data_IF_819440788128
#
_entry.id   IF_819440788128
#
_cell.length_a   1.000
_cell.length_b   1.000
_cell.length_c   1.000
_cell.angle_alpha   90.00
_cell.angle_beta   90.00
_cell.angle_gamma   90.00
#
_symmetry.space_group_name_H-M   'P 1'
#
loop_
_entity.id
_entity.type
_entity.pdbx_description
1 polymer ?
#
# COMPACT_ATOMS: atom_id res chain seq x y z
N UNK A 1 -6.39 -10.58 22.59
CA UNK A 1 -5.32 -11.34 21.83
C UNK A 1 -5.36 -12.58 22.46
N UNK A 2 -6.05 -13.70 21.75
CA UNK A 2 -5.30 -15.19 22.16
C UNK A 2 -3.88 -15.62 21.93
N UNK A 3 -3.94 -16.53 22.36
CA UNK A 3 -2.69 -17.40 22.57
C UNK A 3 -2.30 -18.60 21.65
N UNK A 4 -1.18 -18.46 20.55
CA UNK A 4 -1.22 -19.51 20.01
C UNK A 4 -0.65 -21.17 20.74
N UNK A 5 -1.35 -21.85 20.60
CA UNK A 5 -1.25 -23.22 20.91
C UNK A 5 -0.67 -24.28 20.45
N UNK A 6 0.68 -25.31 20.32
CA UNK A 6 0.78 -25.85 19.77
C UNK A 6 1.05 -27.59 20.15
N UNK A 7 0.59 -28.91 19.39
CA UNK A 7 0.52 -30.19 20.08
C UNK A 7 2.20 -30.85 20.10
N UNK A 8 2.43 -31.75 20.55
CA UNK A 8 3.74 -32.19 20.99
C UNK A 8 4.55 -31.56 20.18
N UNK A 9 4.04 -32.48 18.64
CA UNK A 9 4.77 -32.45 17.32
C UNK A 9 5.07 -31.11 16.50
N UNK A 10 4.72 -29.55 17.46
CA UNK A 10 4.23 -28.90 16.44
C UNK A 10 3.54 -28.34 16.19
N UNK A 11 2.24 -29.12 15.51
CA UNK A 11 1.42 -28.78 14.52
C UNK A 11 0.09 -28.20 15.54
N UNK A 12 -0.51 -26.98 14.79
CA UNK A 12 -1.41 -25.86 14.86
C UNK A 12 -2.91 -26.97 15.65
N UNK A 13 -2.47 -25.92 17.33
CA UNK A 13 -4.25 -26.50 17.49
C UNK A 13 -4.89 -24.87 17.72
N UNK A 14 -6.29 -24.93 18.20
CA UNK A 14 -7.02 -23.31 18.06
C UNK A 14 -6.50 -22.73 19.63
N UNK A 15 -6.07 -21.43 18.98
CA UNK A 15 -5.45 -20.48 19.95
C UNK A 15 -6.87 -20.53 21.08
N UNK A 16 -5.95 -20.50 22.14
CA UNK A 16 -6.78 -20.19 23.64
C UNK A 16 -6.68 -18.74 24.29
N UNK A 17 -7.69 -18.71 24.99
CA UNK A 17 -7.66 -17.46 25.69
C UNK A 17 -6.25 -17.71 26.57
N UNK A 18 -5.90 -15.74 26.98
CA UNK A 18 -4.52 -16.07 27.81
C UNK A 18 -4.75 -16.34 29.13
N UNK A 19 -6.44 -16.48 29.75
CA UNK A 19 -6.12 -17.23 31.32
C UNK A 19 -6.28 -18.36 31.09
N UNK A 20 -7.05 -19.04 29.76
CA UNK A 20 -6.56 -20.65 29.76
C UNK A 20 -5.04 -21.07 29.73
N UNK A 21 -4.45 -20.20 29.20
CA UNK A 21 -3.06 -20.53 29.04
C UNK A 21 -2.39 -20.07 30.35
N UNK A 22 -2.39 -19.08 30.80
CA UNK A 22 -2.01 -19.17 32.48
C UNK A 22 -2.22 -20.48 33.22
N UNK A 23 -3.13 -20.73 33.14
CA UNK A 23 -3.83 -22.26 33.90
C UNK A 23 -2.67 -22.95 33.60
N UNK A 24 -2.61 -23.75 32.60
CA UNK A 24 -2.13 -24.57 31.38
C UNK A 24 -0.38 -24.33 31.54
N UNK A 25 -0.25 -22.99 32.07
CA UNK A 25 0.97 -22.88 32.21
C UNK A 25 1.36 -23.24 33.77
N UNK A 26 0.71 -22.45 34.65
CA UNK A 26 0.93 -22.87 36.78
C UNK A 26 0.41 -24.34 36.29
N UNK A 27 -0.45 -24.60 36.22
CA UNK A 27 -0.20 -26.44 36.16
C UNK A 27 0.90 -27.48 36.10
N UNK A 28 1.61 -26.51 35.26
CA UNK A 28 2.92 -27.71 35.08
C UNK A 28 2.47 -28.34 32.83
N UNK A 29 1.03 -28.32 32.58
CA UNK A 29 0.21 -29.10 31.53
C UNK A 29 0.87 -28.33 30.10
N UNK A 30 1.54 -27.06 30.07
CA UNK A 30 2.07 -26.43 28.99
C UNK A 30 3.60 -26.10 29.41
N UNK A 31 3.92 -25.63 28.09
CA UNK A 31 5.29 -25.14 27.89
C UNK A 31 5.59 -23.96 27.21
N UNK A 32 5.92 -22.63 27.37
CA UNK A 32 6.16 -21.71 26.58
C UNK A 32 6.93 -21.94 25.78
N UNK A 33 6.73 -21.96 24.50
CA UNK A 33 7.91 -22.34 23.35
C UNK A 33 8.67 -20.67 22.45
N UNK A 34 7.52 -19.68 22.05
CA UNK A 34 8.25 -18.54 22.26
C UNK A 34 7.34 -17.40 22.40
N UNK A 35 8.08 -16.03 22.61
CA UNK A 35 7.76 -15.25 23.08
C UNK A 35 6.83 -14.14 22.20
N UNK A 36 7.31 -14.37 20.47
CA UNK A 36 6.36 -13.67 19.96
C UNK A 36 6.39 -14.38 18.72
N UNK A 37 4.82 -14.38 18.27
CA UNK A 37 4.10 -14.37 18.95
C UNK A 37 4.01 -14.97 20.14
N UNK A 38 3.22 -14.63 21.03
CA UNK A 38 3.54 -15.63 22.08
C UNK A 38 2.80 -17.38 22.19
N UNK A 39 3.29 -17.98 22.35
CA UNK A 39 3.06 -19.63 21.98
C UNK A 39 3.35 -20.45 22.65
N UNK A 40 2.47 -21.06 23.68
CA UNK A 40 2.53 -22.38 24.48
C UNK A 40 2.51 -23.59 23.45
N UNK A 41 3.10 -24.87 24.06
CA UNK A 41 3.26 -26.13 23.39
C UNK A 41 2.67 -26.82 24.58
N UNK A 42 1.42 -27.95 24.37
CA UNK A 42 1.21 -29.28 25.00
C UNK A 42 1.94 -30.32 25.11
N UNK A 43 2.88 -30.69 25.89
CA UNK A 43 3.85 -32.18 25.48
C UNK A 43 3.27 -33.06 25.43
N UNK A 44 1.68 -33.33 26.02
CA UNK A 44 1.15 -34.60 26.15
C UNK A 44 -0.44 -34.39 25.09
N UNK A 45 -0.22 -33.88 24.01
CA UNK A 45 -1.47 -33.43 23.21
C UNK A 45 -1.00 -33.94 22.13
N UNK A 46 -1.86 -34.70 20.84
CA UNK A 46 -1.86 -35.02 19.59
C UNK A 46 -3.13 -33.73 18.98
N UNK A 47 -2.68 -33.27 17.74
CA UNK A 47 -3.61 -32.59 17.38
C UNK A 47 -5.08 -33.61 16.91
N UNK A 48 -4.35 -34.80 16.45
CA UNK A 48 -5.66 -36.07 15.61
C UNK A 48 -7.16 -36.13 17.16
N UNK A 49 -7.08 -35.80 18.61
CA UNK A 49 -7.58 -35.94 18.98
C UNK A 49 -7.96 -34.57 20.14
N UNK A 50 -7.98 -33.68 18.95
CA UNK A 50 -8.59 -32.17 19.37
C UNK A 50 -9.39 -31.81 18.33
N UNK A 51 -10.63 -30.78 18.61
CA UNK A 51 -11.28 -30.49 17.66
C UNK A 51 -10.77 -28.95 17.47
N UNK A 52 -10.67 -28.65 15.84
CA UNK A 52 -9.68 -27.34 15.58
C UNK A 52 -10.27 -26.70 14.65
N UNK A 53 -10.74 -25.25 15.20
CA UNK A 53 -11.59 -24.74 14.10
C UNK A 53 -11.15 -24.08 13.43
N UNK A 54 -12.18 -24.00 11.60
CA UNK A 54 -11.15 -23.01 10.70
C UNK A 54 -10.91 -21.68 11.19
N UNK A 55 -10.04 -21.19 10.59
CA UNK A 55 -9.03 -20.11 10.57
C UNK A 55 -9.29 -18.96 9.47
N UNK A 56 -9.76 -18.01 9.14
CA UNK A 56 -8.99 -16.87 7.99
C UNK A 56 -8.10 -16.36 8.66
N UNK A 57 -7.11 -16.30 7.85
CA UNK A 57 -5.92 -15.03 7.84
C UNK A 57 -6.83 -13.93 7.20
N UNK A 58 -7.06 -12.96 7.25
CA UNK A 58 -6.71 -11.28 6.54
C UNK A 58 -5.70 -10.12 6.34
N UNK A 59 -5.68 -10.03 5.37
CA UNK A 59 -4.46 -9.12 4.53
C UNK A 59 -5.16 -7.83 4.38
N UNK A 60 -4.62 -6.75 4.96
CA UNK A 60 -4.80 -5.34 4.26
C UNK A 60 -3.40 -4.56 4.00
N UNK A 61 -3.13 -4.62 2.78
CA UNK A 61 -2.06 -4.05 2.31
C UNK A 61 -1.94 -2.73 2.33
N UNK A 62 -1.21 -2.52 3.22
CA UNK A 62 -0.69 -0.55 3.08
C UNK A 62 0.24 -0.48 2.63
N UNK A 63 0.96 0.81 2.14
CA UNK A 63 1.51 1.26 1.65
C UNK A 63 3.09 1.41 2.77
N UNK A 64 2.45 1.74 4.07
CA UNK A 64 3.45 1.78 5.22
C UNK A 64 3.48 0.76 6.11
N UNK A 65 2.40 0.45 6.11
CA UNK A 65 1.89 -0.62 7.08
C UNK A 65 1.10 -1.78 6.68
N UNK A 66 0.72 -3.20 6.67
CA UNK A 66 -0.05 -4.15 6.48
C UNK A 66 -0.69 -4.90 7.53
N UNK A 67 -2.04 -4.70 7.79
CA UNK A 67 -3.13 -4.72 8.71
C UNK A 67 -2.64 -6.67 8.71
N UNK A 68 -2.93 -7.27 9.83
CA UNK A 68 -3.10 -8.84 9.43
C UNK A 68 -3.77 -9.13 10.73
N UNK A 69 -5.28 -10.30 10.41
CA UNK A 69 -5.79 -10.31 11.29
C UNK A 69 -5.91 -11.69 10.76
N UNK A 70 -6.23 -12.82 12.24
CA UNK A 70 -6.72 -14.14 12.37
C UNK A 70 -8.22 -14.42 13.06
N UNK A 71 -9.40 -14.13 12.08
CA UNK A 71 -10.58 -14.42 12.26
C UNK A 71 -10.90 -15.96 12.12
N UNK A 72 -11.67 -16.30 13.49
CA UNK A 72 -12.78 -17.43 13.33
C UNK A 72 -13.85 -16.86 13.65
N UNK A 73 -15.16 -17.31 12.47
CA UNK A 73 -16.33 -16.59 12.18
C UNK A 73 -16.27 -15.70 11.88
N UNK A 74 -16.99 -14.64 13.28
CA UNK A 74 -17.23 -13.83 13.09
C UNK A 74 -16.09 -12.98 14.41
N UNK A 75 -15.27 -13.66 15.17
CA UNK A 75 -14.23 -13.53 16.10
C UNK A 75 -13.25 -13.17 15.77
N UNK A 76 -12.36 -12.01 16.24
CA UNK A 76 -10.88 -11.63 15.87
C UNK A 76 -9.89 -12.18 16.88
N UNK A 77 -9.35 -13.40 16.74
CA UNK A 77 -8.47 -14.39 17.31
C UNK A 77 -7.13 -13.45 17.68
N UNK A 78 -6.49 -12.90 16.57
CA UNK A 78 -5.36 -12.15 16.59
C UNK A 78 -5.14 -11.48 15.92
N UNK A 79 -4.59 -10.38 15.89
CA UNK A 79 -4.50 -8.97 14.93
C UNK A 79 -2.86 -8.32 15.14
N UNK A 80 -2.27 -8.08 14.19
CA UNK A 80 -0.96 -7.09 14.32
C UNK A 80 -0.65 -6.04 13.03
N UNK A 81 -0.05 -5.07 12.79
CA UNK A 81 0.17 -3.67 12.17
C UNK A 81 1.59 -4.27 11.74
N UNK A 82 1.94 -4.76 10.56
CA UNK A 82 3.41 -5.13 10.21
C UNK A 82 3.75 -4.12 9.39
N UNK A 83 4.87 -3.12 9.87
CA UNK A 83 5.44 -2.08 9.68
C UNK A 83 6.62 -2.17 8.27
N UNK A 84 6.18 -1.54 7.68
CA UNK A 84 7.36 -1.84 6.59
C UNK A 84 8.47 -0.67 6.51
N UNK A 85 9.53 -1.53 5.75
CA UNK A 85 10.79 -0.69 5.43
C UNK A 85 11.11 0.00 4.08
N UNK A 86 10.34 -0.31 3.47
CA UNK A 86 10.12 0.07 1.83
C UNK A 86 10.36 1.25 1.77
N UNK A 87 9.93 2.64 2.24
CA UNK A 87 10.37 3.81 1.86
C UNK A 87 11.74 4.54 2.54
N UNK A 88 11.98 3.59 4.01
CA UNK A 88 13.71 3.66 4.38
C UNK A 88 14.41 2.60 3.21
N UNK A 89 14.04 2.09 3.05
CA UNK A 89 14.67 1.52 1.60
C UNK A 89 14.81 2.19 0.35
N UNK A 90 14.12 2.60 -0.15
CA UNK A 90 13.91 3.35 -1.04
C UNK A 90 14.89 4.87 -1.42
N UNK A 91 14.84 5.61 -0.19
CA UNK A 91 15.41 6.50 0.17
C UNK A 91 17.12 6.27 0.21
N UNK A 92 17.52 5.22 1.11
CA UNK A 92 18.88 4.57 1.31
C UNK A 92 19.30 4.15 -0.10
N UNK A 93 18.24 4.14 -1.17
CA UNK A 93 18.70 3.69 -2.64
C UNK A 93 18.85 4.68 -3.31
N UNK A 94 18.17 5.92 -3.17
CA UNK A 94 18.38 7.29 -3.94
C UNK A 94 19.57 7.67 -3.35
N UNK A 95 19.53 7.99 -1.70
CA UNK A 95 21.39 8.63 -1.59
C UNK A 95 22.55 7.95 -2.24
N UNK A 96 22.38 6.38 -2.02
CA UNK A 96 23.51 5.74 -2.47
C UNK A 96 23.44 6.00 -4.58
N UNK A 97 22.14 6.43 -5.23
CA UNK A 97 22.48 7.05 -6.87
C UNK A 97 22.97 7.96 -6.41
N UNK A 98 22.60 9.06 -5.69
CA UNK A 98 23.18 10.55 -5.81
C UNK A 98 24.59 10.42 -5.19
N UNK A 99 24.95 10.11 -4.13
CA UNK A 99 26.75 9.33 -4.41
C UNK A 99 27.51 8.89 -5.66
N UNK A 100 26.55 7.64 -6.24
CA UNK A 100 27.61 7.40 -7.38
C UNK A 100 27.58 8.75 -8.81
N UNK A 101 26.25 9.48 -8.94
CA UNK A 101 26.29 9.97 -9.67
C UNK A 101 27.48 11.64 -9.54
N UNK A 102 27.62 11.67 -8.13
CA UNK A 102 28.76 12.58 -7.87
C UNK A 102 30.18 12.71 -8.00
N UNK A 103 30.12 11.62 -7.57
CA UNK A 103 31.83 10.57 -8.07
C UNK A 103 31.64 10.67 -9.54
N UNK A 104 30.42 10.67 -10.10
CA UNK A 104 31.27 10.01 -11.59
C UNK A 104 30.94 11.49 -12.21
N UNK A 105 30.69 12.34 -12.06
CA UNK A 105 30.58 14.09 -12.50
C UNK A 105 32.11 14.27 -12.16
N UNK A 106 32.06 14.07 -10.73
CA UNK A 106 33.98 14.41 -10.37
C UNK A 106 34.81 13.48 -11.23
N UNK A 107 34.94 12.11 -11.20
CA UNK A 107 36.17 11.71 -11.36
C UNK A 107 35.93 11.04 -13.13
N UNK A 108 34.93 10.52 -13.43
CA UNK A 108 34.73 9.98 -14.53
C UNK A 108 33.64 10.50 -15.64
N UNK A 109 33.54 11.66 -15.92
CA UNK A 109 33.26 12.56 -16.42
C UNK A 109 32.80 12.13 -18.51
N UNK A 110 33.96 11.61 -18.82
CA UNK A 110 34.33 11.45 -20.02
C UNK A 110 33.52 9.93 -20.15
N UNK A 111 33.12 9.22 -19.00
CA UNK A 111 32.96 7.28 -18.86
C UNK A 111 31.27 7.62 -19.51
N UNK A 112 31.21 7.22 -20.70
CA UNK A 112 30.23 6.85 -21.01
C UNK A 112 28.83 5.90 -20.19
N UNK A 113 27.54 6.17 -20.25
CA UNK A 113 26.81 5.46 -19.52
C UNK A 113 26.49 3.82 -20.13
N UNK A 114 26.68 2.65 -19.51
CA UNK A 114 26.03 1.56 -19.85
C UNK A 114 24.89 1.16 -19.66
N UNK A 115 24.00 1.39 -20.86
CA UNK A 115 22.71 1.19 -20.12
C UNK A 115 21.92 -0.22 -20.39
N UNK A 116 23.17 -1.12 -21.16
CA UNK A 116 22.44 -2.08 -21.62
C UNK A 116 22.97 -3.40 -20.45
N UNK A 117 23.96 -2.64 -19.51
CA UNK A 117 24.20 -3.55 -18.83
C UNK A 117 23.18 -4.08 -17.33
N UNK A 118 22.32 -3.21 -17.68
CA UNK A 118 20.98 -2.79 -16.51
C UNK A 118 19.87 -3.94 -17.44
N UNK A 119 19.77 -5.10 -17.16
CA UNK A 119 19.12 -6.17 -17.37
C UNK A 119 18.15 -6.30 -16.23
N UNK A 120 16.66 -6.07 -16.52
CA UNK A 120 15.65 -6.23 -15.31
C UNK A 120 15.11 -7.60 -15.98
N UNK A 121 15.05 -8.83 -15.00
CA UNK A 121 14.33 -9.70 -15.27
C UNK A 121 12.86 -9.60 -16.02
N UNK A 122 11.76 -10.10 -16.92
CA UNK A 122 10.74 -10.06 -16.61
C UNK A 122 9.81 -10.33 -15.28
N UNK A 123 8.95 -9.46 -15.00
CA UNK A 123 8.15 -9.45 -13.52
C UNK A 123 8.90 -8.67 -12.24
N UNK A 124 10.47 -8.26 -12.54
CA UNK A 124 11.23 -7.17 -11.90
C UNK A 124 10.33 -5.90 -10.88
N UNK A 125 10.72 -6.53 -9.56
CA UNK A 125 9.89 -5.58 -8.71
C UNK A 125 11.29 -4.65 -8.02
N UNK A 126 11.44 -3.61 -7.63
CA UNK A 126 12.00 -2.58 -7.11
C UNK A 126 12.27 -3.20 -5.81
N UNK A 127 13.96 -3.19 -5.14
CA UNK A 127 14.29 -3.75 -3.86
C UNK A 127 12.84 -3.73 -2.99
N UNK A 128 12.93 -2.45 -2.78
CA UNK A 128 11.63 -1.82 -1.82
C UNK A 128 10.23 -2.82 -1.67
N UNK A 129 9.94 -2.82 -2.93
CA UNK A 129 8.42 -3.33 -3.32
C UNK A 129 8.78 -4.96 -2.41
N UNK A 130 9.53 -5.59 -3.42
CA UNK A 130 10.12 -7.03 -3.08
C UNK A 130 10.38 -6.99 -1.19
N UNK A 131 11.00 -6.07 -0.80
CA UNK A 131 10.80 -6.39 0.79
C UNK A 131 9.39 -6.69 1.57
N UNK A 132 8.73 -5.31 1.09
CA UNK A 132 7.28 -5.55 1.76
C UNK A 132 6.57 -7.10 1.15
N UNK A 133 6.86 -7.10 0.03
CA UNK A 133 6.03 -8.89 -0.19
C UNK A 133 6.74 -10.23 0.33
N UNK A 134 8.09 -10.02 0.64
CA UNK A 134 8.32 -11.19 1.84
C UNK A 134 8.11 -10.83 3.11
N UNK A 135 8.36 -9.36 3.09
CA UNK A 135 7.73 -9.67 4.82
C UNK A 135 6.06 -9.81 4.96
N UNK A 136 5.45 -9.83 4.25
CA UNK A 136 4.03 -10.49 4.55
C UNK A 136 3.96 -11.43 4.38
N UNK A 137 4.88 -12.48 3.56
CA UNK A 137 5.27 -13.64 2.79
C UNK A 137 5.24 -14.60 4.30
N UNK A 138 6.28 -13.82 5.32
CA UNK A 138 7.66 -14.23 6.01
C UNK A 138 6.05 -14.69 7.21
N UNK A 139 5.21 -13.63 7.28
CA UNK A 139 4.10 -13.76 8.24
C UNK A 139 3.29 -14.54 8.10
N UNK A 140 2.57 -14.75 6.86
CA UNK A 140 1.97 -15.49 6.41
C UNK A 140 2.23 -16.93 6.72
N UNK A 141 3.14 -16.96 6.62
CA UNK A 141 4.05 -18.36 6.71
C UNK A 141 4.14 -18.69 8.22
N UNK A 142 4.72 -17.96 8.83
CA UNK A 142 4.58 -17.62 9.83
C UNK A 142 3.48 -18.45 10.70
N UNK A 143 2.38 -17.36 10.49
CA UNK A 143 1.25 -17.81 11.09
C UNK A 143 0.30 -18.44 10.59
N UNK A 144 0.89 -19.58 9.66
CA UNK A 144 0.39 -20.93 9.49
C UNK A 144 0.82 -21.38 10.02
N UNK A 145 1.94 -21.75 10.75
CA UNK A 145 2.40 -22.97 11.45
C UNK A 145 1.91 -22.46 12.51
N UNK A 146 1.15 -21.54 13.01
CA UNK A 146 1.08 -21.21 14.56
C UNK A 146 -0.57 -21.83 14.56
N UNK A 147 -1.58 -21.16 13.70
CA UNK A 147 -2.82 -21.65 13.69
C UNK A 147 -3.36 -22.08 12.53
N UNK A 148 -4.38 -23.38 12.66
CA UNK A 148 -5.02 -23.64 11.54
C UNK A 148 -5.45 -23.10 10.92
N UNK A 149 -5.08 -22.23 9.72
CA UNK A 149 -5.82 -21.46 8.78
C UNK A 149 -5.63 -22.15 7.69
N UNK A 150 -7.38 -22.06 6.82
CA UNK A 150 -7.65 -22.29 6.03
C UNK A 150 -7.66 -22.00 4.77
N UNK A 151 -7.88 -20.64 4.91
CA UNK A 151 -8.25 -19.60 4.08
C UNK A 151 -7.44 -18.04 4.59
N UNK A 152 -6.71 -17.41 2.92
CA UNK A 152 -6.23 -16.39 2.91
C UNK A 152 -7.43 -15.44 2.28
N UNK A 153 -7.20 -14.16 3.26
CA UNK A 153 -8.61 -12.97 2.40
C UNK A 153 -7.75 -12.01 2.00
N UNK A 154 -7.15 -11.36 0.97
CA UNK A 154 -6.54 -9.84 0.91
C UNK A 154 -7.49 -8.93 0.19
N UNK A 155 -7.53 -8.01 0.87
CA UNK A 155 -8.13 -6.63 0.47
C UNK A 155 -7.04 -5.92 -1.31
N UNK A 156 -7.59 -6.28 -2.47
CA UNK A 156 -6.95 -5.60 -3.25
C UNK A 156 -7.26 -4.35 -3.45
N UNK A 157 -6.51 -3.24 -3.02
CA UNK A 157 -6.72 -1.97 -3.08
C UNK A 157 -6.39 -1.48 -4.89
N UNK A 158 -7.66 -1.33 -5.31
CA UNK A 158 -7.52 -0.92 -6.51
C UNK A 158 -7.33 0.39 -6.92
N UNK A 159 -6.29 1.03 -6.79
CA UNK A 159 -5.98 2.34 -7.47
C UNK A 159 -5.03 2.42 -8.36
N UNK A 160 -5.13 2.03 -9.86
CA UNK A 160 -4.07 1.64 -10.88
C UNK A 160 -3.66 2.79 -11.71
N UNK A 161 -2.81 3.57 -10.96
CA UNK A 161 -2.30 4.99 -11.11
C UNK A 161 -1.59 4.81 -12.48
N UNK A 162 -1.31 3.50 -13.17
CA UNK A 162 -0.53 3.22 -14.26
C UNK A 162 -1.30 3.70 -15.87
N UNK A 163 -2.62 2.81 -15.13
CA UNK A 163 -3.55 3.23 -16.13
C UNK A 163 -4.41 4.51 -16.26
N UNK A 164 -4.24 5.01 -14.96
CA UNK A 164 -4.80 6.47 -15.18
C UNK A 164 -4.23 7.42 -15.68
N UNK A 165 -2.49 6.89 -16.02
CA UNK A 165 -1.50 8.05 -16.42
C UNK A 165 -1.68 7.63 -18.39
N UNK A 166 -2.29 6.65 -18.47
CA UNK A 166 -2.07 6.03 -20.01
C UNK A 166 -3.11 5.11 -20.43
N UNK A 167 -4.73 5.94 -20.57
CA UNK A 167 -5.60 5.03 -20.58
C UNK A 167 -6.02 4.15 -22.71
N UNK A 168 -4.54 3.86 -22.99
CA UNK A 168 -4.73 3.40 -23.99
C UNK A 168 -3.80 2.16 -24.19
N UNK A 169 -3.89 1.60 -22.72
CA UNK A 169 -3.65 0.07 -22.29
C UNK A 169 -4.31 -0.46 -22.41
N UNK A 170 -5.13 -1.60 -23.06
CA UNK A 170 -6.10 -2.32 -23.13
C UNK A 170 -7.42 -2.23 -22.86
N UNK A 171 -8.34 -2.72 -23.77
CA UNK A 171 -9.65 -3.30 -23.39
C UNK A 171 -11.11 -2.51 -23.65
N UNK A 172 -12.05 -2.05 -24.83
CA UNK A 172 -12.52 -0.87 -25.31
C UNK A 172 -14.01 -1.60 -24.52
N UNK A 173 -14.22 -2.66 -23.59
CA UNK A 173 -15.14 -2.82 -22.31
C UNK A 173 -14.96 -2.25 -21.21
N UNK A 174 -14.13 -1.38 -20.82
CA UNK A 174 -13.85 -0.96 -19.18
C UNK A 174 -14.12 0.71 -19.31
N UNK A 175 -14.21 1.88 -20.84
CA UNK A 175 -14.72 2.76 -20.69
C UNK A 175 -15.98 3.29 -19.94
N UNK A 176 -16.92 1.86 -19.43
CA UNK A 176 -18.02 2.82 -19.39
C UNK A 176 -18.54 2.09 -18.05
N UNK A 177 -17.97 2.15 -17.20
CA UNK A 177 -17.88 1.24 -15.89
C UNK A 177 -18.16 2.33 -14.80
N UNK A 178 -19.56 2.89 -14.40
CA UNK A 178 -19.82 3.86 -13.13
C UNK A 178 -19.13 4.10 -11.91
N UNK A 179 -17.67 3.09 -11.89
CA UNK A 179 -16.73 2.29 -10.68
C UNK A 179 -15.32 3.32 -11.31
N UNK A 180 -15.34 3.68 -12.32
CA UNK A 180 -14.19 4.26 -12.85
C UNK A 180 -14.41 5.67 -12.25
N UNK A 181 -15.06 6.72 -12.34
CA UNK A 181 -15.33 8.15 -12.43
C UNK A 181 -15.10 8.24 -10.55
N UNK A 182 -15.66 7.04 -9.52
CA UNK A 182 -15.68 7.14 -8.23
C UNK A 182 -13.92 6.91 -8.05
N UNK A 183 -13.49 5.83 -8.53
CA UNK A 183 -12.38 5.56 -8.13
C UNK A 183 -11.12 6.95 -8.39
N UNK A 184 -11.28 7.26 -9.47
CA UNK A 184 -10.58 8.69 -9.86
C UNK A 184 -11.03 9.75 -8.92
N UNK A 185 -12.21 10.05 -8.77
CA UNK A 185 -12.77 11.01 -7.90
C UNK A 185 -11.89 10.65 -6.73
N UNK A 186 -11.76 10.05 -5.95
CA UNK A 186 -11.08 9.88 -4.48
C UNK A 186 -10.18 9.75 -4.25
N UNK A 187 -9.32 8.80 -5.58
CA UNK A 187 -7.63 9.01 -5.93
C UNK A 187 -7.12 10.72 -5.77
N UNK A 188 -8.07 11.63 -6.59
CA UNK A 188 -7.65 12.66 -6.92
C UNK A 188 -8.41 13.80 -5.66
N UNK A 189 -8.81 13.57 -4.73
CA UNK A 189 -9.59 13.62 -3.48
C UNK A 189 -8.53 13.68 -2.63
N UNK A 190 -7.89 12.57 -2.47
CA UNK A 190 -6.89 11.99 -1.56
C UNK A 190 -5.45 13.26 -2.15
N UNK A 191 -5.04 12.82 -3.18
CA UNK A 191 -3.79 13.69 -3.71
C UNK A 191 -3.81 14.96 -3.20
N UNK A 192 -5.29 15.32 -3.17
CA UNK A 192 -5.76 17.21 -3.03
C UNK A 192 -6.24 17.35 -1.67
N UNK A 193 -5.72 16.61 -0.78
CA UNK A 193 -5.94 16.58 0.72
C UNK A 193 -7.47 17.42 0.78
N UNK A 194 -8.46 16.61 0.14
CA UNK A 194 -9.57 16.95 0.31
C UNK A 194 -9.89 19.05 0.37
N UNK A 195 -9.29 18.86 -0.77
CA UNK A 195 -9.25 20.81 -0.51
C UNK A 195 -9.24 21.28 -1.79
N UNK A 196 -9.75 22.32 -2.31
CA UNK A 196 -9.59 23.11 -3.70
C UNK A 196 -7.95 23.33 -3.95
N UNK A 197 -7.41 22.98 -5.01
CA UNK A 197 -6.32 23.32 -5.33
C UNK A 197 -5.71 24.59 -5.87
N UNK A 198 -6.74 25.32 -6.02
CA UNK A 198 -6.50 26.87 -5.99
C UNK A 198 -6.57 27.67 -4.69
N UNK A 199 -7.70 27.81 -4.00
CA UNK A 199 -8.33 28.48 -2.95
C UNK A 199 -8.16 28.17 -1.48
N UNK A 200 -7.93 26.75 -1.52
CA UNK A 200 -7.70 25.70 -0.55
C UNK A 200 -8.59 25.32 0.45
N UNK A 201 -10.24 25.98 0.06
CA UNK A 201 -11.26 25.80 0.58
C UNK A 201 -11.37 24.23 0.68
N UNK A 202 -11.80 23.68 2.02
CA UNK A 202 -12.45 22.21 2.40
C UNK A 202 -13.91 22.34 2.99
N UNK A 203 -14.85 21.31 3.09
CA UNK A 203 -15.86 21.23 3.14
C UNK A 203 -17.15 21.82 2.37
N UNK A 204 -16.46 21.85 0.67
CA UNK A 204 -17.21 22.30 -0.02
C UNK A 204 -17.15 21.11 -1.21
N UNK A 205 -18.40 21.22 -1.78
CA UNK A 205 -18.53 20.75 -3.17
C UNK A 205 -17.16 20.63 -3.97
N UNK A 206 -16.67 19.65 -4.80
CA UNK A 206 -15.50 19.70 -5.17
C UNK A 206 -15.86 19.09 -6.54
N UNK A 207 -15.00 19.49 -7.71
CA UNK A 207 -15.17 18.75 -8.86
C UNK A 207 -13.86 18.32 -9.33
N UNK A 208 -13.99 17.70 -10.14
CA UNK A 208 -12.67 17.09 -11.09
C UNK A 208 -12.83 18.33 -11.98
N UNK A 209 -11.43 18.98 -12.31
CA UNK A 209 -10.58 20.33 -13.11
C UNK A 209 -9.81 19.87 -13.91
N UNK A 210 -9.44 20.17 -15.04
CA UNK A 210 -8.04 20.20 -15.71
C UNK A 210 -7.33 21.47 -16.02
N UNK A 211 -6.32 21.12 -15.47
CA UNK A 211 -5.16 22.51 -14.99
C UNK A 211 -4.68 22.80 -16.44
N UNK A 212 -4.89 22.11 -17.18
CA UNK A 212 -4.66 22.45 -18.59
C UNK A 212 -5.93 22.39 -19.40
N UNK A 213 -6.97 23.36 -19.64
CA UNK A 213 -8.20 23.08 -20.20
C UNK A 213 -8.13 21.98 -21.71
N UNK A 214 -8.98 21.22 -21.42
CA UNK A 214 -9.02 20.24 -22.81
C UNK A 214 -9.25 21.05 -24.72
N UNK A 215 -9.88 22.13 -24.54
CA UNK A 215 -10.21 23.11 -25.55
C UNK A 215 -8.83 23.66 -25.86
N UNK A 216 -7.75 23.16 -24.76
CA UNK A 216 -6.28 24.12 -25.83
C UNK A 216 -5.69 22.68 -25.12
N UNK A 217 -5.63 21.39 -25.62
CA UNK A 217 -5.06 20.37 -25.77
C UNK A 217 -4.51 19.46 -24.22
N UNK A 218 -5.21 20.03 -23.03
CA UNK A 218 -5.19 19.48 -22.05
C UNK A 218 -5.63 17.78 -22.42
N UNK A 219 -4.91 16.88 -20.84
CA UNK A 219 -4.96 15.35 -21.15
C UNK A 219 -6.25 14.96 -20.21
N UNK A 220 -6.79 14.01 -20.30
CA UNK A 220 -7.53 13.20 -19.14
C UNK A 220 -6.36 12.35 -18.02
N UNK A 221 -5.04 12.54 -18.21
CA UNK A 221 -4.55 11.85 -17.65
C UNK A 221 -4.37 12.28 -15.85
N UNK A 222 -3.79 11.64 -14.91
CA UNK A 222 -3.71 12.41 -13.81
C UNK A 222 -2.59 13.37 -13.61
N UNK A 223 -2.22 13.94 -14.10
CA UNK A 223 -1.07 14.58 -13.83
C UNK A 223 -1.57 15.92 -14.31
N UNK A 224 -2.52 15.96 -15.33
CA UNK A 224 -3.41 17.34 -15.59
C UNK A 224 -4.65 17.57 -14.79
N UNK A 225 -5.14 16.56 -13.74
CA UNK A 225 -6.31 16.32 -13.59
C UNK A 225 -6.22 17.42 -11.81
N UNK A 226 -6.43 18.19 -11.74
CA UNK A 226 -7.09 18.74 -10.23
C UNK A 226 -8.33 18.47 -9.57
N UNK A 227 -8.74 19.10 -8.52
CA UNK A 227 -10.14 19.05 -7.67
C UNK A 227 -10.01 20.67 -7.05
N UNK A 228 -11.19 21.13 -7.61
CA UNK A 228 -11.71 22.88 -7.49
C UNK A 228 -13.06 22.70 -6.92
N UNK A 229 -13.29 23.57 -5.98
CA UNK A 229 -14.44 24.45 -5.48
C UNK A 229 -15.31 24.71 -7.18
N UNK A 230 -16.65 24.86 -7.37
CA UNK A 230 -17.14 25.21 -8.52
C UNK A 230 -16.80 26.63 -8.51
N UNK A 231 -16.62 27.58 -7.91
CA UNK A 231 -16.58 29.11 -7.97
C UNK A 231 -14.97 29.20 -8.80
N UNK A 232 -14.16 28.53 -8.48
CA UNK A 232 -12.67 28.92 -8.88
C UNK A 232 -12.54 27.52 -10.18
N UNK A 233 -13.45 26.63 -10.76
CA UNK A 233 -13.30 25.52 -11.31
C UNK A 233 -14.42 27.06 -12.54
N UNK A 234 -15.39 27.26 -12.57
CA UNK A 234 -16.02 28.34 -13.24
C UNK A 234 -15.10 29.49 -13.47
N UNK A 235 -14.12 30.28 -12.66
CA UNK A 235 -13.81 31.10 -12.77
C UNK A 235 -12.23 30.94 -13.92
N UNK A 236 -11.61 30.29 -13.42
CA UNK A 236 -10.61 29.76 -14.48
C UNK A 236 -11.13 28.95 -16.18
N UNK A 237 -11.79 28.29 -16.17
CA UNK A 237 -13.15 28.05 -17.25
C UNK A 237 -11.63 27.51 -18.14
N UNK A 238 -11.69 28.29 -19.12
CA UNK A 238 -10.99 27.70 -20.53
C UNK A 238 -9.13 28.42 -20.43
N UNK A 239 -9.39 28.68 -19.25
CA UNK A 239 -8.07 29.87 -19.10
C UNK A 239 -6.65 28.89 -18.84
N UNK A 240 -5.42 29.12 -19.02
CA UNK A 240 -4.34 28.60 -18.72
C UNK A 240 -4.05 28.95 -17.24
N UNK A 241 -3.20 27.46 -16.66
CA UNK A 241 -3.18 27.35 -15.11
C UNK A 241 -2.56 28.86 -14.46
N UNK A 242 -1.26 29.51 -15.94
CA UNK A 242 -0.36 30.29 -15.73
C UNK A 242 -1.11 31.70 -15.49
N UNK A 243 -2.25 31.97 -16.47
CA UNK A 243 -3.07 33.25 -16.53
C UNK A 243 -3.79 33.08 -15.60
N UNK A 244 -4.42 32.42 -15.17
CA UNK A 244 -5.31 32.34 -13.78
C UNK A 244 -4.68 32.65 -12.60
N UNK A 245 -3.90 32.08 -12.60
CA UNK A 245 -2.51 32.44 -10.88
C UNK A 245 -1.43 33.14 -11.34
N UNK A 246 -1.72 34.26 -12.09
CA UNK A 246 -0.99 35.38 -12.46
C UNK A 246 -0.57 36.10 -11.53
N UNK A 247 -1.40 36.51 -10.54
CA UNK A 247 -1.09 37.21 -8.95
C UNK A 247 -0.91 35.86 -8.03
N UNK A 248 -0.75 34.93 -8.07
CA UNK A 248 -0.54 33.92 -7.05
C UNK A 248 0.61 33.10 -7.34
N UNK A 249 2.08 33.52 -7.01
CA UNK A 249 3.13 32.58 -8.24
C UNK A 249 3.50 31.65 -7.16
N UNK A 250 3.01 31.23 -6.23
CA UNK A 250 3.46 31.09 -4.81
C UNK A 250 2.27 29.60 -4.86
N UNK A 251 0.92 29.36 -5.38
CA UNK A 251 -0.06 28.67 -5.55
C UNK A 251 0.56 28.18 -7.13
N UNK A 252 0.40 28.65 -7.45
CA UNK A 252 1.05 27.95 -9.78
C UNK A 252 2.18 27.10 -9.07
N UNK A 253 2.87 27.28 -8.04
CA UNK A 253 4.54 26.26 -7.99
C UNK A 253 3.63 25.20 -7.14
N UNK A 254 2.79 25.70 -6.67
CA UNK A 254 2.20 24.25 -5.72
C UNK A 254 1.38 23.52 -6.50
N UNK A 255 0.52 23.95 -7.01
CA UNK A 255 -0.07 23.00 -7.82
C UNK A 255 0.53 22.53 -9.01
N UNK A 256 1.51 22.87 -9.93
CA UNK A 256 2.21 22.19 -10.60
C UNK A 256 2.98 21.16 -10.24
N UNK A 257 3.89 21.82 -8.98
CA UNK A 257 4.29 20.41 -7.91
C UNK A 257 3.16 19.26 -8.03
N UNK A 258 2.34 19.56 -7.19
CA UNK A 258 1.26 18.94 -6.35
C UNK A 258 1.11 17.67 -7.78
N UNK A 259 0.43 18.29 -8.83
CA UNK A 259 0.00 17.51 -10.49
C UNK A 259 0.91 16.56 -10.48
N UNK A 260 2.21 17.11 -10.66
CA UNK A 260 3.41 15.92 -11.22
C UNK A 260 3.46 14.79 -10.29
N UNK A 261 3.12 14.50 -8.58
CA UNK A 261 3.35 14.34 -7.36
C UNK A 261 2.47 13.13 -7.90
N UNK A 262 2.88 11.70 -8.41
CA UNK A 262 2.17 10.09 -8.00
C UNK A 262 1.97 9.85 -6.34
N UNK A 263 0.36 9.91 -6.07
CA UNK A 263 0.54 9.02 -4.42
C UNK A 263 1.52 7.68 -4.76
N UNK A 264 2.83 8.11 -4.32
CA UNK A 264 3.45 6.96 -4.00
C UNK A 264 3.18 6.18 -3.17
N UNK A 265 2.72 6.39 -2.24
CA UNK A 265 1.50 4.65 -1.44
C UNK A 265 0.84 4.51 -2.57
N UNK A 266 -0.06 4.31 -3.09
CA UNK A 266 -0.99 4.05 -3.82
C UNK A 266 -0.02 3.46 -5.07
N UNK A 267 1.00 3.63 -5.78
CA UNK A 267 1.32 3.24 -6.73
C UNK A 267 2.58 1.66 -5.97
N UNK A 268 2.97 2.53 -4.74
CA UNK A 268 3.56 1.81 -4.14
C UNK A 268 2.81 0.00 -4.06
N UNK A 269 1.32 -0.03 -3.16
CA UNK A 269 0.53 -1.15 -3.39
C UNK A 269 -0.16 -1.95 -4.43
N UNK A 270 -0.45 -0.78 -5.46
CA UNK A 270 -0.53 -1.37 -6.97
C UNK A 270 0.20 -2.84 -7.69
N UNK A 271 1.81 -1.74 -7.21
CA UNK A 271 2.77 -2.61 -7.99
C UNK A 271 3.27 -3.93 -6.86
N UNK A 272 2.74 -4.53 -5.93
CA UNK A 272 3.16 -5.77 -5.07
C UNK A 272 1.60 -6.36 -5.44
N UNK A 273 0.46 -6.47 -6.17
CA UNK A 273 -0.45 -7.12 -6.23
C UNK A 273 0.24 -8.64 -6.81
#
# INVERSE_FOLDING_TARGET
MRVFVLDKNKKPLDPCQPARARILLKQGKARVLKRYPFTIIMPELEVKNCVTHEHQLKIDPGAKTTGLAIVQDNKVVWGAELTHRGFQIRDALISRRRLRRSRRNRKTRYRQPRFLNRKRSVGWLAPSLMSRVHNILTWTKKLSRLCPIVGISQELVRFDTQKMENPEISGVEYQQGTLYGYELREYLLEKWNRQCAYCGAANTPLEIEHIKPLARGGSNRVCNLAIACHKCNQTKGVQEIEQFLSGKPSVLKRVLAQAKKPLANAAAVNSTR
#
